data_IF_706035454582
#
_entry.id   IF_706035454582
#
_cell.length_a   1.000
_cell.length_b   1.000
_cell.length_c   1.000
_cell.angle_alpha   90.00
_cell.angle_beta   90.00
_cell.angle_gamma   90.00
#
_symmetry.space_group_name_H-M   'P 1'
#
loop_
_entity.id
_entity.type
_entity.pdbx_description
1 polymer ?
#
# COMPACT_ATOMS: atom_id res chain seq x y z
N UNK A 1 -47.67 -57.32 -72.43
CA UNK A 1 -48.17 -56.10 -72.92
C UNK A 1 -49.10 -55.44 -71.89
N UNK A 2 -49.36 -54.02 -72.05
CA UNK A 2 -50.08 -53.31 -71.15
C UNK A 2 -48.41 -52.70 -69.52
N UNK A 3 -48.54 -51.50 -69.73
CA UNK A 3 -48.80 -50.39 -69.82
C UNK A 3 -49.79 -50.30 -68.76
N UNK A 4 -48.98 -49.06 -67.61
CA UNK A 4 -49.85 -47.95 -67.57
C UNK A 4 -49.89 -47.91 -65.65
N UNK A 5 -49.00 -47.00 -65.21
CA UNK A 5 -49.24 -45.66 -64.70
C UNK A 5 -48.25 -45.21 -63.86
N UNK A 6 -47.74 -43.92 -63.77
CA UNK A 6 -46.86 -42.65 -62.99
C UNK A 6 -47.80 -42.21 -61.75
N UNK A 7 -47.13 -42.41 -60.58
CA UNK A 7 -47.75 -41.26 -59.62
C UNK A 7 -47.23 -41.91 -58.16
N UNK A 8 -46.48 -41.45 -57.03
CA UNK A 8 -45.49 -40.19 -57.59
C UNK A 8 -44.97 -40.16 -55.71
N UNK A 9 -43.68 -39.75 -56.06
CA UNK A 9 -42.91 -39.58 -55.04
C UNK A 9 -43.27 -39.12 -53.51
N UNK A 10 -44.19 -39.60 -52.91
CA UNK A 10 -43.87 -38.61 -51.76
C UNK A 10 -42.92 -38.48 -51.16
N UNK A 11 -42.49 -37.61 -51.31
CA UNK A 11 -40.87 -36.77 -50.36
C UNK A 11 -41.75 -36.35 -49.40
N UNK A 12 -41.55 -36.72 -48.33
CA UNK A 12 -41.83 -35.74 -47.16
C UNK A 12 -40.81 -34.86 -46.66
N UNK A 13 -40.67 -33.79 -47.18
CA UNK A 13 -39.61 -32.77 -46.85
C UNK A 13 -39.97 -32.30 -45.43
N UNK A 14 -39.60 -33.21 -44.39
CA UNK A 14 -39.29 -32.81 -42.74
C UNK A 14 -38.09 -31.50 -42.69
N UNK A 15 -38.43 -30.35 -43.30
CA UNK A 15 -37.72 -29.23 -42.81
C UNK A 15 -37.74 -28.93 -41.83
N UNK A 16 -36.80 -29.75 -40.88
CA UNK A 16 -36.57 -29.56 -39.35
C UNK A 16 -35.65 -28.07 -39.97
N UNK A 17 -35.85 -27.16 -39.24
CA UNK A 17 -35.33 -25.65 -39.48
C UNK A 17 -34.41 -26.23 -38.17
N UNK A 18 -33.18 -26.54 -38.21
CA UNK A 18 -32.05 -26.78 -37.27
C UNK A 18 -31.66 -25.63 -37.11
N UNK A 19 -32.40 -24.21 -35.95
CA UNK A 19 -32.17 -23.58 -35.30
C UNK A 19 -30.78 -24.23 -34.72
N UNK A 20 -29.88 -23.63 -34.39
CA UNK A 20 -28.91 -23.87 -33.68
C UNK A 20 -29.25 -23.67 -32.28
N UNK A 21 -29.67 -24.79 -31.65
CA UNK A 21 -29.93 -25.05 -29.93
C UNK A 21 -29.10 -25.43 -29.19
N UNK A 22 -28.16 -23.83 -29.52
CA UNK A 22 -26.69 -23.19 -29.19
C UNK A 22 -26.74 -22.24 -28.52
N UNK A 23 -27.23 -21.20 -28.99
CA UNK A 23 -27.40 -19.87 -28.43
C UNK A 23 -28.40 -19.92 -27.06
N UNK A 24 -28.05 -20.32 -26.02
CA UNK A 24 -27.65 -20.14 -24.66
C UNK A 24 -26.68 -18.62 -24.91
N UNK A 25 -27.39 -17.87 -25.01
CA UNK A 25 -27.00 -16.58 -25.18
C UNK A 25 -25.19 -16.59 -24.53
N UNK A 26 -24.24 -16.73 -25.01
CA UNK A 26 -23.03 -16.73 -24.91
C UNK A 26 -22.54 -15.44 -24.21
N UNK A 27 -22.74 -15.19 -23.28
CA UNK A 27 -23.02 -13.68 -22.51
C UNK A 27 -21.48 -13.00 -22.82
N UNK A 28 -21.28 -11.47 -23.44
CA UNK A 28 -20.33 -11.58 -23.85
C UNK A 28 -19.58 -10.31 -22.71
N UNK A 29 -18.18 -10.31 -23.29
CA UNK A 29 -17.60 -9.76 -21.91
C UNK A 29 -17.91 -8.60 -21.28
N UNK A 30 -18.75 -7.71 -22.67
CA UNK A 30 -18.86 -6.12 -21.89
C UNK A 30 -19.87 -6.98 -20.76
N UNK A 31 -20.89 -7.40 -21.28
CA UNK A 31 -22.46 -7.99 -20.22
C UNK A 31 -22.00 -8.79 -18.98
N UNK A 32 -20.87 -9.35 -18.43
CA UNK A 32 -20.51 -10.21 -17.98
C UNK A 32 -19.81 -8.99 -17.44
N UNK A 33 -18.86 -7.85 -17.52
CA UNK A 33 -18.14 -7.07 -17.13
C UNK A 33 -18.93 -5.99 -16.31
N UNK A 34 -20.11 -5.04 -17.33
CA UNK A 34 -21.30 -4.44 -16.61
C UNK A 34 -22.03 -5.39 -15.30
N UNK A 35 -22.78 -6.75 -15.62
CA UNK A 35 -23.10 -6.97 -14.22
C UNK A 35 -21.85 -7.19 -13.09
N UNK A 36 -21.21 -7.70 -13.31
CA UNK A 36 -20.00 -7.30 -12.28
C UNK A 36 -19.86 -6.54 -11.73
N UNK A 37 -19.64 -5.46 -12.28
CA UNK A 37 -19.78 -3.50 -11.20
C UNK A 37 -20.77 -3.79 -10.95
N UNK A 38 -22.14 -3.73 -11.32
CA UNK A 38 -23.53 -3.68 -10.41
C UNK A 38 -22.98 -4.55 -8.90
N UNK A 39 -22.89 -5.75 -9.61
CA UNK A 39 -22.42 -6.79 -8.13
C UNK A 39 -21.87 -6.43 -7.26
N UNK A 40 -20.42 -5.58 -7.72
CA UNK A 40 -19.49 -5.25 -7.10
C UNK A 40 -20.13 -4.14 -5.88
N UNK A 41 -20.42 -2.99 -6.63
CA UNK A 41 -21.30 -2.05 -6.44
C UNK A 41 -22.59 -2.25 -5.31
N UNK A 42 -23.24 -2.95 -5.28
CA UNK A 42 -23.75 -3.71 -4.61
C UNK A 42 -23.79 -5.07 -3.55
N UNK A 43 -21.98 -4.61 -2.92
CA UNK A 43 -21.35 -5.73 -2.25
C UNK A 43 -21.49 -7.02 -2.53
N UNK A 44 -22.13 -7.40 -3.28
CA UNK A 44 -21.84 -8.71 -3.42
C UNK A 44 -20.79 -9.61 -4.50
N UNK A 45 -19.48 -9.40 -3.50
CA UNK A 45 -17.92 -9.40 -3.64
C UNK A 45 -17.93 -11.09 -4.87
N UNK A 46 -19.11 -12.14 -3.96
CA UNK A 46 -18.04 -13.39 -5.09
C UNK A 46 -18.91 -13.39 -5.90
N UNK A 47 -20.19 -13.08 -6.09
CA UNK A 47 -20.73 -12.97 -7.63
C UNK A 47 -20.18 -11.95 -8.67
N UNK A 48 -19.53 -10.96 -8.41
CA UNK A 48 -18.63 -10.10 -8.59
C UNK A 48 -17.47 -10.75 -9.30
N UNK A 49 -16.92 -11.39 -8.34
CA UNK A 49 -15.64 -11.90 -8.74
C UNK A 49 -15.91 -13.13 -9.86
N UNK A 50 -16.78 -13.80 -9.55
CA UNK A 50 -17.48 -14.87 -10.73
C UNK A 50 -17.34 -13.91 -12.26
N UNK A 51 -18.07 -13.28 -11.82
CA UNK A 51 -18.71 -12.76 -13.40
C UNK A 51 -17.47 -12.09 -14.34
N UNK A 52 -16.21 -11.08 -12.98
CA UNK A 52 -15.18 -10.74 -13.70
C UNK A 52 -13.85 -12.01 -14.24
N UNK A 53 -14.38 -12.93 -13.26
CA UNK A 53 -13.26 -14.13 -13.63
C UNK A 53 -14.25 -14.72 -15.47
N UNK A 54 -14.98 -15.02 -15.50
CA UNK A 54 -15.96 -15.76 -16.90
C UNK A 54 -15.84 -14.18 -17.86
N UNK A 55 -15.64 -13.30 -17.49
CA UNK A 55 -14.92 -12.09 -18.36
C UNK A 55 -13.60 -12.20 -19.04
N UNK A 56 -12.79 -12.28 -17.94
CA UNK A 56 -11.61 -12.80 -18.52
C UNK A 56 -10.92 -14.18 -19.16
N UNK A 57 -11.91 -15.12 -18.89
CA UNK A 57 -11.49 -16.62 -19.81
C UNK A 57 -12.10 -15.85 -20.82
N UNK A 58 -12.62 -15.17 -21.63
CA UNK A 58 -12.80 -14.53 -23.19
C UNK A 58 -12.25 -13.38 -22.96
N UNK A 59 -11.57 -12.97 -22.65
CA UNK A 59 -10.63 -11.33 -22.92
C UNK A 59 -9.76 -11.54 -21.72
N UNK A 60 -8.76 -12.81 -21.72
CA UNK A 60 -7.46 -12.74 -20.55
C UNK A 60 -7.01 -11.45 -19.82
N UNK A 61 -6.74 -10.50 -21.10
CA UNK A 61 -5.37 -9.53 -20.71
C UNK A 61 -6.71 -8.12 -20.80
N UNK A 62 -7.87 -8.24 -20.54
CA UNK A 62 -8.58 -7.05 -20.17
C UNK A 62 -8.07 -6.08 -18.49
N UNK A 63 -7.58 -5.38 -18.89
CA UNK A 63 -6.98 -4.65 -17.48
C UNK A 63 -8.02 -4.27 -16.57
N UNK A 64 -9.32 -3.64 -16.90
CA UNK A 64 -10.15 -3.41 -16.44
C UNK A 64 -11.07 -4.43 -15.80
N UNK A 65 -11.19 -5.34 -16.14
CA UNK A 65 -11.57 -6.62 -15.43
C UNK A 65 -10.86 -7.09 -14.76
N UNK A 66 -9.53 -7.21 -14.87
CA UNK A 66 -8.06 -7.41 -13.47
C UNK A 66 -8.72 -6.57 -12.79
N UNK A 67 -8.70 -5.47 -12.25
CA UNK A 67 -8.62 -4.21 -11.78
C UNK A 67 -9.82 -4.75 -10.83
N UNK A 68 -11.36 -4.50 -11.71
CA UNK A 68 -12.17 -5.21 -11.14
C UNK A 68 -12.92 -6.42 -10.51
N UNK A 69 -11.72 -7.29 -10.67
CA UNK A 69 -11.96 -8.66 -9.73
C UNK A 69 -10.78 -8.54 -8.65
N UNK A 70 -10.20 -8.12 -8.75
CA UNK A 70 -9.36 -7.32 -7.53
C UNK A 70 -9.71 -6.37 -6.54
N UNK A 71 -11.11 -5.76 -6.82
CA UNK A 71 -11.53 -4.74 -5.98
C UNK A 71 -12.67 -6.19 -4.98
N UNK A 72 -12.80 -7.18 -5.80
CA UNK A 72 -13.91 -8.10 -5.68
C UNK A 72 -12.91 -8.91 -4.68
N UNK A 73 -12.33 -9.26 -4.94
CA UNK A 73 -11.26 -10.28 -4.27
C UNK A 73 -10.74 -9.24 -2.55
N UNK A 74 -10.73 -8.08 -2.46
CA UNK A 74 -11.20 -6.73 -1.17
C UNK A 74 -11.86 -7.26 -0.48
N UNK A 75 -12.81 -7.33 -1.16
CA UNK A 75 -14.48 -7.27 -0.58
C UNK A 75 -14.51 -8.49 -0.40
N UNK A 76 -14.13 -9.85 -0.54
CA UNK A 76 -14.25 -10.97 -0.19
C UNK A 76 -13.19 -11.03 0.83
N UNK A 77 -12.25 -10.18 1.26
CA UNK A 77 -10.91 -10.55 2.27
C UNK A 77 -9.65 -11.07 1.75
N UNK A 78 -9.82 -11.94 0.20
CA UNK A 78 -8.90 -12.55 -0.57
C UNK A 78 -7.59 -12.01 -0.90
N UNK A 79 -7.15 -11.70 0.15
CA UNK A 79 -5.71 -10.63 -0.07
C UNK A 79 -4.58 -11.33 -1.10
N UNK A 80 -4.92 -12.80 -1.19
CA UNK A 80 -3.43 -13.37 -2.02
C UNK A 80 -4.27 -13.06 -3.99
N UNK A 81 -5.36 -13.51 -3.83
CA UNK A 81 -6.32 -13.04 -5.09
C UNK A 81 -5.90 -11.47 -5.56
N UNK A 82 -6.67 -10.71 -4.88
CA UNK A 82 -6.73 -9.02 -5.05
C UNK A 82 -5.02 -9.25 -5.48
N UNK A 83 -4.12 -9.38 -5.10
CA UNK A 83 -3.03 -8.99 -5.19
C UNK A 83 -2.35 -9.82 -6.89
N UNK A 84 -2.67 -10.91 -6.89
CA UNK A 84 -2.70 -11.55 -8.49
C UNK A 84 -3.52 -10.79 -9.34
N UNK A 85 -4.51 -10.32 -9.15
CA UNK A 85 -5.11 -9.27 -10.23
C UNK A 85 -4.55 -7.89 -10.20
N UNK A 86 -4.17 -7.19 -9.51
CA UNK A 86 -3.69 -5.92 -9.74
C UNK A 86 -2.64 -5.96 -10.02
N UNK A 87 -1.71 -7.19 -9.98
CA UNK A 87 -0.35 -7.41 -10.27
C UNK A 87 -0.40 -7.67 -11.92
N UNK A 88 -1.31 -8.67 -12.44
CA UNK A 88 -1.88 -8.68 -13.66
C UNK A 88 -1.79 -7.33 -14.27
N UNK A 89 -3.07 -6.79 -13.88
CA UNK A 89 -3.75 -5.40 -14.45
C UNK A 89 -2.24 -4.51 -14.72
N UNK A 90 -1.45 -3.92 -13.33
CA UNK A 90 -0.38 -3.56 -13.74
C UNK A 90 1.00 -3.70 -14.63
N UNK A 91 0.62 -5.10 -15.05
CA UNK A 91 1.74 -5.61 -15.69
C UNK A 91 1.57 -5.32 -17.42
N UNK A 92 -0.02 -5.05 -17.42
CA UNK A 92 -0.55 -4.54 -18.63
C UNK A 92 -0.65 -3.51 -19.12
N UNK A 93 -1.04 -2.64 -18.05
CA UNK A 93 -0.75 -0.74 -17.84
C UNK A 93 -0.45 -0.38 -16.31
N UNK A 94 1.14 -0.48 -16.81
CA UNK A 94 1.73 0.70 -15.51
C UNK A 94 1.52 1.41 -14.70
N UNK A 95 0.74 2.58 -15.40
CA UNK A 95 0.32 3.18 -14.82
C UNK A 95 -1.21 3.15 -14.10
N UNK A 96 -1.73 2.02 -14.41
CA UNK A 96 -3.37 2.03 -14.04
C UNK A 96 -3.33 2.19 -12.67
N UNK A 97 -3.58 3.73 -12.20
CA UNK A 97 -3.71 4.27 -10.94
C UNK A 97 -5.07 3.35 -10.03
N UNK A 98 -5.87 2.89 -10.58
CA UNK A 98 -7.12 2.00 -9.50
C UNK A 98 -5.67 1.15 -8.92
N UNK A 99 -5.46 -0.25 -10.12
CA UNK A 99 -4.90 -0.95 -9.59
C UNK A 99 -3.43 -0.71 -8.45
N UNK A 100 -2.74 0.38 -8.85
CA UNK A 100 -1.61 0.75 -7.65
C UNK A 100 -2.64 0.91 -6.33
N UNK A 101 -3.32 1.74 -6.37
CA UNK A 101 -4.57 1.43 -5.16
C UNK A 101 -5.24 0.96 -4.40
N UNK A 102 -5.32 0.17 -5.00
CA UNK A 102 -5.66 -1.78 -4.95
C UNK A 102 -4.48 -2.39 -4.08
N UNK A 103 -3.50 -2.78 -5.11
CA UNK A 103 -1.87 -2.99 -4.24
C UNK A 103 -2.11 -2.78 -3.19
N UNK A 104 -1.92 -1.15 -2.84
CA UNK A 104 -1.43 -0.50 -1.48
C UNK A 104 -2.54 -1.13 -0.30
N UNK A 105 -4.26 -0.70 -1.04
CA UNK A 105 -4.62 -1.14 0.36
C UNK A 105 -4.69 -2.68 0.44
N UNK A 106 -4.41 -3.78 -0.53
CA UNK A 106 -3.77 -5.12 -0.27
C UNK A 106 -2.53 -5.19 0.55
N UNK A 107 -1.43 -4.47 0.38
CA UNK A 107 0.07 -4.43 1.25
C UNK A 107 -0.63 -3.73 2.96
N UNK A 108 -1.48 -2.66 2.59
CA UNK A 108 -1.76 -2.59 4.09
C UNK A 108 -2.21 -3.20 4.99
N UNK A 109 -3.46 -3.86 4.38
CA UNK A 109 -4.45 -4.86 4.87
C UNK A 109 -3.56 -6.45 5.15
N UNK A 110 -2.23 -6.67 4.72
CA UNK A 110 -1.27 -7.61 4.62
C UNK A 110 -0.52 -7.36 5.83
N UNK A 111 -0.62 -6.58 6.25
CA UNK A 111 0.34 -6.12 7.76
C UNK A 111 1.51 -5.51 7.31
N UNK A 112 1.81 -4.74 5.90
CA UNK A 112 2.96 -4.49 5.38
C UNK A 112 3.06 -2.91 5.13
N UNK A 113 2.77 -2.04 6.07
CA UNK A 113 2.60 -0.85 6.06
C UNK A 113 3.57 -0.40 5.10
N UNK A 114 4.52 -0.27 5.06
CA UNK A 114 6.04 -0.31 4.65
C UNK A 114 5.78 -0.09 3.18
N UNK A 115 5.24 -1.10 2.67
CA UNK A 115 5.37 -1.96 1.46
C UNK A 115 4.22 -1.07 0.58
N UNK A 116 2.82 -0.90 1.61
CA UNK A 116 1.84 0.14 0.92
C UNK A 116 2.17 1.89 0.71
N UNK A 117 2.77 2.54 2.09
CA UNK A 117 3.09 3.31 2.22
C UNK A 117 3.72 4.02 0.59
N UNK A 118 4.49 3.73 0.02
CA UNK A 118 4.85 4.20 -1.43
C UNK A 118 3.91 4.47 -2.40
N UNK A 119 3.45 3.17 -2.13
CA UNK A 119 1.95 3.07 -3.31
C UNK A 119 1.03 3.98 -2.98
N UNK A 120 0.39 3.84 -2.24
CA UNK A 120 -0.31 5.37 -1.63
C UNK A 120 -0.04 6.27 -2.23
N UNK A 121 0.84 6.66 -1.34
CA UNK A 121 1.60 8.28 -2.08
C UNK A 121 1.78 8.54 -3.27
N UNK A 122 2.16 7.77 -4.26
CA UNK A 122 2.43 7.86 -5.71
C UNK A 122 0.80 8.33 -5.85
N UNK A 123 -0.07 7.61 -5.63
CA UNK A 123 -1.62 7.49 -5.88
C UNK A 123 -2.36 9.15 -5.69
N UNK A 124 -1.75 9.02 -4.28
CA UNK A 124 -2.24 10.49 -3.71
C UNK A 124 -1.64 12.06 -4.53
N UNK A 125 -0.83 11.77 -4.95
CA UNK A 125 0.03 12.43 -5.35
C UNK A 125 -0.59 12.87 -6.51
N UNK A 126 -0.45 12.18 -7.19
CA UNK A 126 -0.94 12.19 -9.24
C UNK A 126 -2.83 12.70 -9.23
N UNK A 127 -3.09 12.01 -8.13
CA UNK A 127 -4.67 12.77 -7.69
C UNK A 127 -4.89 13.24 -6.60
N UNK A 128 -4.68 14.63 -5.67
CA UNK A 128 -4.66 15.28 -5.01
C UNK A 128 -6.04 16.00 -4.57
N UNK A 129 -6.86 15.15 -5.15
CA UNK A 129 -8.40 15.02 -4.89
C UNK A 129 -9.26 13.81 -4.53
N UNK A 130 -8.10 13.12 -4.52
CA UNK A 130 -8.90 11.70 -3.95
C UNK A 130 -8.77 11.30 -2.62
N UNK A 131 -10.08 11.21 -2.38
CA UNK A 131 -10.41 11.09 -0.54
C UNK A 131 -9.93 10.22 -0.06
N UNK A 132 -10.04 8.75 -1.01
CA UNK A 132 -9.78 7.36 -0.44
C UNK A 132 -7.97 7.47 -0.53
N UNK A 133 -7.18 7.90 -1.75
CA UNK A 133 -5.69 7.56 -1.53
C UNK A 133 -5.36 8.52 -0.50
N UNK A 134 -6.10 9.56 0.26
CA UNK A 134 -5.46 10.86 1.17
C UNK A 134 -6.05 10.02 2.55
N UNK A 135 -6.60 9.29 2.61
CA UNK A 135 -7.38 8.79 3.66
C UNK A 135 -6.49 7.19 4.28
N UNK A 136 -5.53 6.57 2.92
CA UNK A 136 -5.41 5.51 3.22
C UNK A 136 -3.89 5.69 3.14
N UNK A 137 -3.17 6.71 2.78
CA UNK A 137 -1.81 7.38 3.33
C UNK A 137 -1.86 7.66 4.77
N UNK A 138 -3.24 8.27 5.42
CA UNK A 138 -3.08 8.47 6.56
C UNK A 138 -3.20 7.42 7.44
N UNK A 139 -4.09 6.32 7.18
CA UNK A 139 -4.38 4.98 7.91
C UNK A 139 -2.55 4.41 7.85
N UNK A 140 -2.31 4.48 6.68
CA UNK A 140 -0.76 3.72 6.77
C UNK A 140 0.10 4.42 7.63
N UNK A 141 0.63 5.61 7.45
CA UNK A 141 1.11 6.26 8.79
C UNK A 141 0.79 6.31 10.27
N UNK A 142 -0.51 6.01 10.46
CA UNK A 142 -0.92 5.85 11.93
C UNK A 142 -1.07 4.38 12.47
N UNK A 143 -0.71 3.87 11.67
CA UNK A 143 -0.56 1.95 11.73
C UNK A 143 1.19 2.12 11.97
N UNK A 144 1.76 2.84 11.25
CA UNK A 144 3.62 2.55 11.48
C UNK A 144 3.66 3.26 12.46
N UNK A 145 3.27 4.32 13.08
CA UNK A 145 3.67 5.04 14.18
C UNK A 145 2.93 3.83 15.97
N UNK A 146 1.89 3.46 15.85
CA UNK A 146 1.73 2.53 16.41
C UNK A 146 2.66 0.87 16.40
N UNK A 147 3.34 0.59 15.62
CA UNK A 147 4.26 0.07 15.08
C UNK A 147 5.40 0.17 15.81
N UNK A 148 5.72 1.35 15.74
CA UNK A 148 7.01 2.01 16.38
C UNK A 148 6.88 1.82 17.63
N UNK A 149 5.78 2.60 18.15
CA UNK A 149 5.87 2.72 20.13
C UNK A 149 5.29 1.41 20.14
N UNK A 150 5.37 0.17 20.20
CA UNK A 150 4.91 -1.56 20.37
C UNK A 150 6.19 -1.89 20.00
N UNK A 151 7.10 -1.43 19.00
CA UNK A 151 8.67 -1.66 19.51
C UNK A 151 9.09 -0.48 20.70
N UNK A 152 9.54 -1.39 21.88
CA UNK A 152 10.24 -0.76 22.85
C UNK A 152 11.28 0.10 22.34
N UNK A 153 11.25 1.51 22.67
CA UNK A 153 12.24 2.22 22.62
C UNK A 153 13.41 1.98 22.08
N UNK A 154 14.14 1.48 21.46
CA UNK A 154 14.84 0.95 21.03
C UNK A 154 16.15 1.48 21.74
N UNK A 155 16.35 0.80 23.03
CA UNK A 155 16.82 1.17 24.38
C UNK A 155 17.70 2.86 23.25
N UNK A 156 17.37 3.78 23.79
CA UNK A 156 18.06 4.85 23.07
C UNK A 156 19.26 4.74 23.80
N UNK A 157 20.34 4.36 23.10
CA UNK A 157 21.82 4.02 23.97
C UNK A 157 21.93 4.91 24.66
N UNK A 158 21.71 4.70 25.98
CA UNK A 158 22.11 6.62 26.66
C UNK A 158 23.39 6.48 26.62
N UNK A 159 23.70 7.11 25.23
CA UNK A 159 25.15 7.99 25.19
C UNK A 159 25.02 8.53 26.42
N UNK A 160 25.75 7.96 27.89
CA UNK A 160 26.06 8.45 28.62
C UNK A 160 26.20 10.52 28.66
N UNK A 161 25.47 11.18 28.88
CA UNK A 161 25.84 12.82 28.59
C UNK A 161 26.86 12.63 29.46
N UNK A 162 28.04 13.35 28.71
CA UNK A 162 29.44 13.25 29.24
C UNK A 162 29.12 14.11 30.34
N UNK A 163 29.47 13.46 31.89
CA UNK A 163 29.43 14.28 33.16
C UNK A 163 29.76 15.67 32.48
N UNK A 164 28.43 16.34 33.32
CA UNK A 164 28.41 17.95 32.86
C UNK A 164 30.09 18.75 33.39
N UNK A 165 30.93 19.08 32.53
CA UNK A 165 31.97 19.44 32.97
C UNK A 165 32.00 20.37 34.55
N UNK A 166 32.56 19.95 35.82
CA UNK A 166 32.53 20.52 37.10
C UNK A 166 33.28 22.08 36.61
N UNK A 167 32.52 22.34 36.64
CA UNK A 167 32.85 23.94 36.70
C UNK A 167 33.93 25.00 37.35
N UNK A 168 34.24 24.85 38.29
CA UNK A 168 34.78 24.71 39.65
C UNK A 168 36.66 24.05 39.03
N UNK A 169 36.07 22.56 38.86
CA UNK A 169 37.63 21.83 38.57
C UNK A 169 37.86 23.32 36.96
N UNK A 170 36.69 23.15 35.95
CA UNK A 170 37.36 23.85 34.56
C UNK A 170 38.19 25.53 35.03
N UNK A 171 37.53 26.14 35.84
CA UNK A 171 38.23 27.15 36.30
C UNK A 171 39.60 27.36 37.31
N UNK A 172 40.13 26.36 37.78
CA UNK A 172 41.01 25.85 38.65
C UNK A 172 42.00 25.55 37.50
N UNK A 173 41.76 24.82 36.13
CA UNK A 173 42.73 24.30 35.41
C UNK A 173 43.18 25.81 34.85
N UNK A 174 42.39 26.47 34.36
CA UNK A 174 42.38 27.78 33.61
C UNK A 174 43.41 28.41 34.53
N UNK A 175 43.25 28.74 36.01
CA UNK A 175 44.15 29.31 37.07
C UNK A 175 45.15 28.92 37.10
N UNK A 176 45.29 27.53 36.91
CA UNK A 176 46.74 26.75 37.04
C UNK A 176 47.55 26.59 35.81
N UNK A 177 47.39 27.19 34.27
CA UNK A 177 47.51 27.32 33.29
C UNK A 177 48.12 28.51 32.94
N UNK A 178 47.22 29.72 33.33
CA UNK A 178 47.42 31.02 33.22
C UNK A 178 48.40 31.26 34.44
N UNK A 179 48.89 30.74 35.37
CA UNK A 179 49.77 30.86 36.70
C UNK A 179 51.22 30.52 35.94
N UNK A 180 50.78 29.31 35.28
CA UNK A 180 52.12 28.70 34.80
C UNK A 180 52.69 29.30 33.76
N UNK A 181 51.97 30.27 32.72
CA UNK A 181 52.30 31.12 31.67
C UNK A 181 52.33 32.15 31.63
N UNK A 182 53.28 32.59 33.49
CA UNK A 182 53.33 34.33 34.11
C UNK A 182 52.34 35.13 34.24
N UNK A 183 50.63 34.71 33.30
CA UNK A 183 49.30 35.28 33.51
C UNK A 183 48.88 35.64 34.99
N UNK A 184 49.62 36.55 36.00
CA UNK A 184 48.60 36.35 37.15
C UNK A 184 47.74 37.07 36.99
N UNK A 185 47.09 38.17 36.44
CA UNK A 185 46.03 38.98 36.60
C UNK A 185 44.97 37.59 35.77
N UNK A 186 45.14 36.99 35.04
CA UNK A 186 44.03 36.26 34.37
C UNK A 186 43.94 34.53 35.36
N UNK A 187 45.30 34.41 36.18
CA UNK A 187 45.08 33.31 37.29
C UNK A 187 44.44 33.74 38.16
N UNK A 188 44.66 34.78 38.64
CA UNK A 188 43.87 35.43 40.13
C UNK A 188 41.92 35.51 39.65
N UNK A 189 41.37 36.18 38.45
CA UNK A 189 40.41 35.95 38.19
C UNK A 189 39.73 34.56 37.74
N UNK A 190 40.52 33.80 37.75
CA UNK A 190 39.90 32.08 37.40
C UNK A 190 39.84 31.90 38.86
N UNK A 191 40.46 31.79 39.63
CA UNK A 191 40.62 31.40 41.12
C UNK A 191 39.70 32.14 41.64
N UNK A 192 38.84 33.29 41.47
CA UNK A 192 38.12 34.15 42.54
C UNK A 192 36.83 33.61 41.58
N UNK A 193 36.77 33.12 40.39
CA UNK A 193 35.49 32.95 39.75
C UNK A 193 35.46 31.26 40.34
N UNK A 194 36.42 30.83 40.27
CA UNK A 194 36.28 29.25 41.29
C UNK A 194 36.02 29.36 42.19
N UNK A 195 36.18 30.52 43.50
CA UNK A 195 35.94 30.14 44.95
C UNK A 195 34.40 30.88 45.12
N UNK A 196 34.05 31.60 43.82
CA UNK A 196 32.53 32.43 44.04
C UNK A 196 31.89 31.40 43.96
N UNK A 197 31.75 30.02 43.08
CA UNK A 197 31.20 28.75 42.83
C UNK A 197 31.27 27.56 43.96
N UNK A 198 32.24 27.41 44.55
CA UNK A 198 32.82 27.03 45.96
C UNK A 198 33.39 27.56 46.76
N UNK A 199 32.72 28.13 48.25
CA UNK A 199 33.60 29.46 48.52
C UNK A 199 34.39 28.59 49.69
N UNK A 200 34.14 27.07 49.61
CA UNK A 200 34.55 26.37 50.85
C UNK A 200 35.38 25.27 49.96
N UNK A 201 36.23 25.50 48.70
CA UNK A 201 36.78 24.63 48.44
C UNK A 201 38.08 25.16 48.90
N UNK A 202 39.10 24.00 49.46
CA UNK A 202 39.98 24.25 49.91
C UNK A 202 41.36 23.64 49.09
N UNK A 203 40.95 24.01 47.79
CA UNK A 203 42.12 23.25 47.04
C UNK A 203 42.74 24.33 46.00
N UNK A 204 42.26 25.71 46.26
CA UNK A 204 42.37 26.98 45.55
C UNK A 204 43.21 27.62 45.82
#
# INVERSE_FOLDING_TARGET
MRRGRRAALAAWLVLAIAAPQGAALAQTVDELYEFGVKARQAQHFEEAADLFRRALALRPDNADALVQLGFAELGRNNLPAARESFSKALSLAPTYRDASFGMAEVEFRSGNPDAALPLAEEVSRAEPGNADASTLVANIRKAQRAGSSKAKPATARKIPRPPRPDPVAGLMEEGRRSRAAGQLPEAENAYRRALRLAPKNTDI
#
